data_IF_911453562810
#
_entry.id   IF_911453562810
#
_cell.length_a   1.000
_cell.length_b   1.000
_cell.length_c   1.000
_cell.angle_alpha   90.00
_cell.angle_beta   90.00
_cell.angle_gamma   90.00
#
_symmetry.space_group_name_H-M   'P 1'
#
loop_
_entity.id
_entity.type
_entity.pdbx_description
1 polymer ?
#
# COMPACT_ATOMS: atom_id res chain seq x y z
N UNK A 1 5.90 33.66 -53.20
CA UNK A 1 5.40 33.96 -51.57
C UNK A 1 6.30 34.59 -50.80
N UNK A 2 5.86 35.73 -49.90
CA UNK A 2 5.92 36.68 -48.67
C UNK A 2 6.95 35.48 -48.02
N UNK A 3 7.99 35.52 -47.13
CA UNK A 3 8.16 34.57 -46.21
C UNK A 3 7.51 34.17 -45.13
N UNK A 4 6.93 35.31 -44.51
CA UNK A 4 5.31 34.78 -43.73
C UNK A 4 4.67 33.77 -43.89
N UNK A 5 4.19 33.56 -45.30
CA UNK A 5 3.40 32.52 -45.70
C UNK A 5 4.43 31.22 -45.79
N UNK A 6 6.04 31.17 -45.99
CA UNK A 6 6.35 30.05 -45.85
C UNK A 6 6.41 29.71 -44.54
N UNK A 7 7.03 30.13 -43.84
CA UNK A 7 6.78 30.20 -42.29
C UNK A 7 5.91 29.41 -41.98
N UNK A 8 4.26 30.16 -42.21
CA UNK A 8 3.07 29.50 -41.71
C UNK A 8 2.96 28.41 -42.24
N UNK A 9 3.31 28.07 -43.83
CA UNK A 9 3.19 27.06 -44.13
C UNK A 9 3.71 25.69 -43.62
N UNK A 10 5.12 26.20 -43.16
CA UNK A 10 5.82 25.02 -42.77
C UNK A 10 5.85 24.56 -40.88
N UNK A 11 4.93 25.54 -40.44
CA UNK A 11 4.18 25.18 -38.76
C UNK A 11 3.13 24.66 -39.40
N UNK A 12 2.52 24.73 -39.97
CA UNK A 12 1.08 24.00 -40.41
C UNK A 12 1.62 22.69 -40.61
N UNK A 13 2.82 21.87 -41.89
CA UNK A 13 3.07 20.91 -41.99
C UNK A 13 4.14 20.24 -40.74
N UNK A 14 4.70 20.74 -40.10
CA UNK A 14 4.86 20.56 -38.77
C UNK A 14 3.77 19.96 -37.81
N UNK A 15 2.89 20.41 -38.23
CA UNK A 15 1.72 20.19 -36.76
C UNK A 15 0.85 18.96 -37.28
N UNK A 16 0.52 19.14 -38.69
CA UNK A 16 0.03 17.86 -38.97
C UNK A 16 1.03 16.40 -38.80
N UNK A 17 2.42 16.43 -39.18
CA UNK A 17 3.25 15.77 -38.95
C UNK A 17 3.38 15.31 -37.46
N UNK A 18 3.15 15.90 -36.58
CA UNK A 18 2.94 15.62 -35.04
C UNK A 18 1.92 15.02 -35.15
N UNK A 19 0.69 15.51 -35.55
CA UNK A 19 -0.63 14.38 -35.46
C UNK A 19 -0.91 13.38 -35.69
N UNK A 20 -0.21 12.86 -37.15
CA UNK A 20 -0.19 11.52 -37.64
C UNK A 20 1.02 10.96 -37.16
N UNK A 21 1.90 11.31 -36.46
CA UNK A 21 3.14 10.60 -35.48
C UNK A 21 2.31 10.43 -33.99
N UNK A 22 1.59 10.95 -33.76
CA UNK A 22 1.16 10.88 -32.49
C UNK A 22 -0.45 9.94 -32.55
N UNK A 23 -1.15 10.21 -33.33
CA UNK A 23 -1.91 9.21 -34.14
C UNK A 23 -1.71 7.70 -33.82
N UNK A 24 -0.63 7.72 -34.85
CA UNK A 24 0.24 5.94 -34.93
C UNK A 24 1.25 5.76 -33.79
N UNK A 25 1.08 6.57 -33.23
CA UNK A 25 2.17 5.98 -31.41
C UNK A 25 0.44 5.83 -30.71
N UNK A 26 -0.53 6.53 -30.24
CA UNK A 26 -1.76 6.34 -29.76
C UNK A 26 -2.49 4.58 -30.57
N UNK A 27 -2.65 4.84 -31.41
CA UNK A 27 -2.88 3.93 -32.14
C UNK A 27 -2.16 2.14 -31.86
N UNK A 28 -1.00 2.43 -32.32
CA UNK A 28 -0.22 1.43 -31.73
C UNK A 28 0.16 0.88 -30.56
N UNK A 29 0.10 2.01 -29.60
CA UNK A 29 -0.06 1.72 -27.78
C UNK A 29 -1.49 1.17 -27.47
N UNK A 30 -2.63 1.40 -28.35
CA UNK A 30 -3.95 1.01 -28.59
C UNK A 30 -3.54 -0.82 -28.65
N UNK A 31 -3.68 -1.15 -29.75
CA UNK A 31 -3.70 -2.73 -30.44
C UNK A 31 -2.32 -3.13 -29.54
N UNK A 32 -1.11 -2.53 -28.95
CA UNK A 32 -0.61 -3.43 -28.06
C UNK A 32 -1.15 -3.83 -26.65
N UNK A 33 -2.94 -3.20 -26.45
CA UNK A 33 -3.18 -3.34 -25.53
C UNK A 33 -2.88 -3.85 -24.26
N UNK A 34 -1.69 -2.92 -23.74
CA UNK A 34 -1.15 -2.94 -22.93
C UNK A 34 -2.31 -2.22 -21.23
N UNK A 35 -3.00 -1.23 -22.03
CA UNK A 35 -3.87 -0.49 -21.05
C UNK A 35 -4.76 -1.84 -20.61
N UNK A 36 -4.70 -3.32 -20.71
CA UNK A 36 -5.21 -4.12 -20.03
C UNK A 36 -4.38 -4.75 -19.28
N UNK A 37 -3.12 -4.46 -19.26
CA UNK A 37 -1.80 -5.20 -18.21
C UNK A 37 -2.32 -4.20 -16.71
N UNK A 38 -2.74 -4.23 -15.71
CA UNK A 38 -2.67 -3.67 -14.65
C UNK A 38 -1.45 -3.29 -14.04
N UNK A 39 -0.33 -3.85 -14.72
CA UNK A 39 1.00 -4.06 -14.25
C UNK A 39 2.32 -3.18 -15.13
N UNK A 40 1.35 -2.80 -16.33
CA UNK A 40 2.23 -2.26 -17.38
C UNK A 40 3.43 -1.25 -16.73
N UNK A 41 2.93 -0.24 -15.67
CA UNK A 41 4.29 0.43 -15.66
C UNK A 41 4.74 0.13 -14.28
N UNK A 42 4.75 -0.92 -14.24
CA UNK A 42 5.91 -1.88 -13.36
C UNK A 42 7.15 -2.32 -13.25
N UNK A 43 8.23 -2.56 -12.81
CA UNK A 43 9.48 -3.26 -13.10
C UNK A 43 9.01 -4.30 -11.60
N UNK A 44 9.65 -5.73 -12.73
CA UNK A 44 9.43 -6.96 -11.84
C UNK A 44 10.84 -7.19 -11.27
N UNK A 45 11.09 -6.70 -10.07
CA UNK A 45 11.98 -7.40 -8.98
C UNK A 45 12.22 -9.14 -8.63
N UNK A 46 13.53 -9.69 -8.80
CA UNK A 46 13.47 -10.80 -8.74
C UNK A 46 13.72 -11.08 -6.99
N UNK A 47 12.56 -11.39 -6.36
CA UNK A 47 13.12 -11.63 -4.90
C UNK A 47 11.94 -12.90 -4.72
N UNK A 48 12.61 -13.52 -3.99
CA UNK A 48 11.37 -14.70 -3.78
C UNK A 48 11.72 -15.72 -2.06
N UNK A 49 11.32 -16.84 -1.60
CA UNK A 49 11.47 -17.24 -0.45
C UNK A 49 11.27 -16.52 0.82
N UNK A 50 10.20 -15.83 0.83
CA UNK A 50 9.77 -15.00 2.04
C UNK A 50 8.73 -15.40 2.53
N UNK A 51 8.00 -15.00 3.97
CA UNK A 51 6.62 -15.37 4.18
C UNK A 51 5.93 -14.50 5.11
N UNK A 52 7.35 -13.39 5.22
CA UNK A 52 7.00 -11.95 6.33
C UNK A 52 7.32 -10.67 5.03
N UNK A 53 6.50 -9.67 5.27
CA UNK A 53 6.41 -8.65 4.88
C UNK A 53 6.56 -6.70 5.89
N UNK A 54 7.78 -6.64 5.69
CA UNK A 54 8.19 -5.16 6.90
C UNK A 54 7.86 -4.30 5.78
N UNK A 55 6.91 -3.05 6.07
CA UNK A 55 6.68 -2.20 5.39
C UNK A 55 7.19 -0.80 6.44
N UNK A 56 8.55 -0.78 6.17
CA UNK A 56 8.84 1.28 6.90
C UNK A 56 8.83 1.78 5.91
N UNK A 57 7.52 2.38 5.85
CA UNK A 57 6.92 3.84 5.27
C UNK A 57 5.82 3.52 5.09
N UNK A 58 4.41 2.57 5.78
CA UNK A 58 3.32 2.63 5.55
C UNK A 58 2.59 3.76 5.94
N UNK A 59 2.73 5.04 6.23
CA UNK A 59 2.22 6.51 6.23
C UNK A 59 2.38 6.82 4.96
N UNK A 60 3.45 6.80 4.22
CA UNK A 60 4.21 7.56 2.81
C UNK A 60 4.27 6.31 1.72
N UNK A 61 3.42 5.27 1.51
CA UNK A 61 3.96 4.51 0.73
C UNK A 61 2.79 3.65 0.97
N UNK A 62 1.87 3.58 -0.61
CA UNK A 62 0.88 2.33 -1.06
C UNK A 62 1.34 1.02 -1.08
N UNK A 63 1.35 -0.19 -0.35
CA UNK A 63 1.45 -1.54 -0.54
C UNK A 63 0.59 -2.25 -0.79
N UNK A 64 0.66 -3.35 -1.77
CA UNK A 64 -0.55 -4.17 -1.92
C UNK A 64 0.20 -5.95 -1.93
N UNK A 65 0.08 -6.55 -0.51
CA UNK A 65 0.12 -8.19 -0.70
C UNK A 65 -0.60 -9.01 -1.04
N UNK A 66 -0.55 -9.46 -2.36
CA UNK A 66 -1.47 -10.50 -2.54
C UNK A 66 -1.30 -12.28 -2.84
N UNK A 67 -2.09 -13.01 -2.71
CA UNK A 67 -1.82 -14.22 -2.83
C UNK A 67 -1.34 -14.80 -4.35
N UNK A 68 -0.59 -15.31 -3.95
CA UNK A 68 -0.20 -16.47 -5.91
C UNK A 68 0.42 -17.44 -5.63
N UNK A 69 0.18 -18.47 -6.31
CA UNK A 69 1.67 -19.25 -6.71
C UNK A 69 2.48 -19.30 -7.02
N UNK A 70 3.27 -17.90 -7.18
CA UNK A 70 4.65 -17.29 -7.51
C UNK A 70 4.91 -16.22 -7.07
N UNK A 71 5.98 -16.05 -6.96
CA UNK A 71 6.54 -14.79 -6.18
C UNK A 71 6.67 -13.81 -7.30
N UNK A 72 6.40 -12.72 -7.36
CA UNK A 72 6.58 -12.05 -7.92
C UNK A 72 6.53 -10.38 -6.70
N UNK A 73 7.89 -9.53 -7.09
CA UNK A 73 7.31 -8.08 -6.54
C UNK A 73 7.76 -7.35 -7.63
N UNK A 74 6.62 -6.03 -7.56
CA UNK A 74 6.35 -5.32 -8.79
C UNK A 74 6.63 -3.67 -8.01
N UNK A 75 7.44 -2.59 -8.90
CA UNK A 75 7.59 -1.51 -7.98
C UNK A 75 6.80 -0.80 -8.86
N UNK A 76 6.24 0.27 -9.11
CA UNK A 76 5.25 0.97 -10.09
C UNK A 76 7.05 1.54 -10.27
N UNK A 77 6.82 2.27 -12.01
CA UNK A 77 7.79 2.85 -12.38
C UNK A 77 8.30 4.27 -12.43
N UNK A 78 7.01 5.04 -11.38
CA UNK A 78 6.92 5.90 -10.92
C UNK A 78 8.13 6.82 -10.01
N UNK A 79 8.27 5.77 -9.29
CA UNK A 79 8.95 5.60 -7.50
C UNK A 79 9.67 4.78 -7.48
N UNK A 80 10.19 4.26 -8.38
CA UNK A 80 11.39 2.67 -8.13
C UNK A 80 12.66 3.44 -7.62
N UNK A 81 13.02 4.58 -8.15
CA UNK A 81 14.39 5.31 -7.61
C UNK A 81 13.95 5.81 -6.10
N UNK A 82 13.09 5.88 -5.44
CA UNK A 82 12.67 6.54 -4.31
C UNK A 82 12.21 5.47 -3.42
N UNK A 83 12.01 3.69 -3.50
CA UNK A 83 11.88 2.14 -2.99
C UNK A 83 12.86 2.09 -2.82
N UNK A 84 13.41 1.49 -1.98
CA UNK A 84 14.25 0.56 -1.34
C UNK A 84 13.28 -0.98 -0.89
N UNK A 85 14.13 -1.84 -1.64
CA UNK A 85 13.06 -3.44 -1.55
C UNK A 85 14.61 -4.18 -1.44
N UNK A 86 14.69 -4.82 0.01
CA UNK A 86 15.44 -5.89 0.24
C UNK A 86 14.78 -7.45 0.65
N UNK A 87 15.71 -8.43 0.76
CA UNK A 87 15.27 -9.17 1.62
C UNK A 87 16.52 -10.11 2.23
N UNK A 88 16.10 -10.12 3.90
CA UNK A 88 16.41 -10.55 5.06
C UNK A 88 15.96 -11.58 5.25
N UNK A 89 16.62 -13.09 5.08
CA UNK A 89 16.09 -14.60 5.46
C UNK A 89 14.55 -14.08 4.83
N UNK A 90 13.66 -15.23 5.80
CA UNK A 90 11.93 -14.87 5.28
C UNK A 90 11.27 -13.59 5.31
N UNK A 91 12.18 -12.93 4.94
CA UNK A 91 11.64 -11.43 5.42
C UNK A 91 11.59 -10.31 4.40
N UNK A 92 10.86 -10.25 3.74
CA UNK A 92 10.89 -8.87 2.40
C UNK A 92 10.77 -7.31 3.51
N UNK A 93 11.69 -6.91 3.23
CA UNK A 93 11.77 -5.14 3.21
C UNK A 93 11.35 -4.39 2.39
N UNK A 94 10.59 -3.61 2.76
CA UNK A 94 9.98 -2.29 1.59
C UNK A 94 10.25 -0.89 2.54
N UNK A 95 10.55 -0.36 2.04
CA UNK A 95 11.12 1.45 2.68
C UNK A 95 11.16 2.52 1.23
N UNK A 96 11.30 3.65 1.57
CA UNK A 96 11.89 4.62 0.59
C UNK A 96 13.04 5.03 1.13
N UNK A 97 13.75 5.62 -0.13
CA UNK A 97 15.03 6.15 0.15
C UNK A 97 14.98 7.78 1.04
N UNK A 98 16.18 7.53 1.37
CA UNK A 98 16.50 9.11 1.77
C UNK A 98 16.28 10.58 0.82
N UNK A 99 16.31 9.89 0.08
CA UNK A 99 16.62 11.10 -1.88
C UNK A 99 15.21 11.73 -1.97
N UNK A 100 14.35 10.84 -1.14
CA UNK A 100 12.93 11.71 -1.43
C UNK A 100 12.13 12.79 -1.30
N UNK A 101 12.52 13.77 -1.73
CA UNK A 101 12.27 15.37 -1.70
C UNK A 101 10.62 15.39 -1.90
N UNK A 102 10.24 14.70 -2.59
CA UNK A 102 8.03 15.17 -2.85
C UNK A 102 8.04 13.13 -3.17
N UNK A 103 6.69 13.56 -2.83
CA UNK A 103 5.00 12.98 -2.91
C UNK A 103 5.18 11.84 -3.70
N UNK A 104 5.13 10.44 -3.05
CA UNK A 104 4.62 9.16 -3.70
C UNK A 104 3.17 8.91 -3.58
N UNK A 105 1.86 9.98 -3.48
CA UNK A 105 1.10 9.53 -2.50
C UNK A 105 -0.41 9.29 -3.41
N UNK A 106 -0.22 8.74 -4.78
CA UNK A 106 -1.34 8.54 -5.85
C UNK A 106 -1.46 6.97 -6.57
N UNK A 107 -0.33 6.73 -6.53
CA UNK A 107 -0.63 5.54 -7.30
C UNK A 107 0.08 4.22 -6.71
N UNK A 108 -0.72 2.58 -6.41
CA UNK A 108 -0.19 1.59 -6.49
C UNK A 108 1.48 1.76 -5.95
N UNK A 109 2.14 1.87 -5.38
CA UNK A 109 3.85 1.86 -4.83
C UNK A 109 4.65 0.63 -5.24
N UNK A 110 3.69 -0.56 -4.74
CA UNK A 110 4.48 -1.64 -4.44
C UNK A 110 3.45 -2.69 -4.50
N UNK A 111 3.67 -3.70 -5.21
CA UNK A 111 2.62 -4.72 -5.14
C UNK A 111 3.66 -6.26 -5.06
N UNK A 112 3.47 -7.29 -3.74
CA UNK A 112 3.66 -8.34 -3.44
C UNK A 112 2.58 -9.73 -4.09
N UNK A 113 3.36 -10.54 -4.78
CA UNK A 113 3.15 -11.58 -4.75
C UNK A 113 3.64 -12.85 -4.42
N UNK A 114 2.86 -13.56 -3.59
CA UNK A 114 3.63 -14.77 -2.35
C UNK A 114 2.39 -15.38 -2.47
N UNK A 115 3.15 -16.94 -2.26
CA UNK A 115 2.04 -17.89 -1.43
C UNK A 115 1.73 -17.80 -0.65
N UNK A 116 2.36 -17.76 0.43
CA UNK A 116 1.90 -17.55 1.76
C UNK A 116 2.19 -16.55 2.26
N UNK A 117 1.66 -15.75 3.75
CA UNK A 117 2.21 -14.72 4.19
C UNK A 117 1.66 -15.15 5.76
N UNK A 118 2.66 -15.34 6.52
CA UNK A 118 2.62 -15.55 8.29
C UNK A 118 2.42 -13.82 9.01
N UNK A 119 2.96 -13.05 8.28
CA UNK A 119 3.23 -12.00 9.24
C UNK A 119 3.55 -10.64 8.08
N UNK A 120 2.63 -9.46 8.60
CA UNK A 120 3.22 -8.34 8.23
C UNK A 120 3.38 -7.26 9.52
N UNK A 121 4.26 -6.88 9.05
CA UNK A 121 4.79 -5.07 10.24
C UNK A 121 4.34 -4.18 9.05
N UNK A 122 4.22 -3.79 9.88
CA UNK A 122 3.59 -1.55 9.45
C UNK A 122 4.08 -0.70 9.92
N UNK A 123 4.96 0.08 9.82
CA UNK A 123 5.40 1.72 10.61
C UNK A 123 5.37 2.22 9.78
N UNK A 124 5.45 3.30 10.34
CA UNK A 124 5.95 4.81 9.23
C UNK A 124 7.58 4.38 9.25
N UNK A 125 7.68 5.78 7.91
CA UNK A 125 9.19 5.96 8.09
C UNK A 125 9.45 7.76 9.27
N UNK A 126 10.05 7.49 9.53
CA UNK A 126 10.99 8.71 10.56
C UNK A 126 11.72 9.44 9.55
N UNK A 127 11.30 10.67 9.20
CA UNK A 127 12.07 11.49 8.62
C UNK A 127 12.21 12.24 9.85
N UNK A 128 13.55 12.74 9.69
CA UNK A 128 14.10 13.82 10.50
C UNK A 128 14.29 15.27 9.48
N UNK A 129 13.00 16.02 9.68
CA UNK A 129 13.46 17.36 9.28
C UNK A 129 13.94 18.54 9.82
N UNK A 130 15.61 18.57 9.43
CA UNK A 130 16.33 20.01 10.40
C UNK A 130 14.86 21.13 9.59
N UNK A 131 14.36 22.07 10.82
CA UNK A 131 14.00 23.20 10.81
C UNK A 131 15.05 23.92 10.65
N UNK A 132 15.14 25.15 9.32
CA UNK A 132 16.11 25.99 9.19
C UNK A 132 16.62 26.65 10.37
N UNK A 133 16.34 26.28 11.65
CA UNK A 133 16.56 27.18 13.12
C UNK A 133 17.30 25.44 14.42
N UNK A 134 17.76 24.62 13.43
CA UNK A 134 18.32 23.52 13.98
C UNK A 134 17.19 22.54 14.97
N UNK A 135 16.04 22.67 15.04
CA UNK A 135 15.20 21.80 15.63
C UNK A 135 14.75 20.46 14.17
N UNK A 136 14.70 18.91 14.64
CA UNK A 136 14.51 18.46 13.65
C UNK A 136 12.68 18.09 14.68
N UNK A 137 12.02 18.43 13.23
CA UNK A 137 10.63 17.63 13.62
C UNK A 137 10.31 16.22 12.48
N UNK A 138 9.55 15.52 13.36
CA UNK A 138 9.28 14.59 12.54
C UNK A 138 7.69 14.83 11.91
N UNK A 139 8.09 14.64 10.46
CA UNK A 139 6.94 14.70 9.90
C UNK A 139 6.25 13.65 9.51
N UNK A 140 5.31 13.41 10.47
CA UNK A 140 3.85 12.57 10.26
C UNK A 140 3.15 13.18 9.06
N UNK A 141 3.17 13.29 8.20
CA UNK A 141 2.18 13.29 6.81
C UNK A 141 1.77 11.86 6.86
N UNK A 142 0.29 11.90 7.59
CA UNK A 142 -0.43 10.71 7.29
C UNK A 142 -1.25 11.12 5.99
N UNK A 143 -0.98 10.67 4.92
CA UNK A 143 -1.78 10.86 3.67
C UNK A 143 -2.74 10.01 3.23
N UNK A 144 -4.31 10.31 2.95
CA UNK A 144 -4.90 9.53 2.14
C UNK A 144 -4.66 8.91 1.26
N UNK A 145 -4.68 7.57 1.36
CA UNK A 145 -4.56 6.38 -0.18
C UNK A 145 -3.57 5.72 0.41
N UNK A 146 -2.51 5.96 1.23
CA UNK A 146 -1.32 5.36 1.84
C UNK A 146 -2.02 4.17 2.70
N UNK A 147 -1.38 3.13 2.28
CA UNK A 147 -1.64 1.90 3.12
C UNK A 147 -0.96 1.00 2.77
N UNK A 148 -1.24 -0.13 3.41
CA UNK A 148 -0.66 -1.94 3.34
C UNK A 148 -1.81 -2.74 3.10
N UNK A 149 -2.55 -2.90 2.19
CA UNK A 149 -3.62 -4.21 1.78
C UNK A 149 -3.28 -5.57 1.90
N UNK A 150 -3.34 -6.09 2.66
CA UNK A 150 -3.17 -7.45 2.61
C UNK A 150 -4.40 -8.26 1.70
N UNK A 151 -4.73 -8.81 0.55
CA UNK A 151 -5.69 -9.66 -0.39
C UNK A 151 -5.91 -10.70 -0.83
N UNK A 152 -6.79 -11.11 -0.74
CA UNK A 152 -7.10 -12.59 -1.51
C UNK A 152 -6.77 -13.23 -1.23
N UNK A 153 -6.05 -13.94 0.12
CA UNK A 153 -5.14 -14.88 1.17
C UNK A 153 -6.28 -15.72 1.62
N UNK A 154 -5.79 -17.20 1.28
CA UNK A 154 -6.73 -18.56 2.27
C UNK A 154 -5.42 -18.67 3.12
N UNK A 155 -5.40 -18.72 4.33
CA UNK A 155 -4.30 -19.39 5.90
C UNK A 155 -4.87 -19.71 6.45
N UNK A 156 -4.10 -20.61 7.18
CA UNK A 156 -4.60 -20.74 8.51
C UNK A 156 -4.11 -19.93 9.87
N UNK A 157 -3.17 -18.96 9.45
CA UNK A 157 -2.77 -17.95 10.65
C UNK A 157 -2.22 -16.50 9.69
N UNK A 158 -2.65 -15.51 9.96
CA UNK A 158 -2.18 -14.34 9.84
C UNK A 158 -1.47 -13.93 11.06
N UNK A 159 -0.36 -12.90 11.15
CA UNK A 159 0.15 -11.74 12.13
C UNK A 159 0.22 -10.73 11.53
N UNK A 160 -0.18 -9.51 12.50
CA UNK A 160 -0.24 -8.11 11.71
C UNK A 160 0.43 -7.42 13.25
N UNK A 161 1.47 -6.61 12.83
CA UNK A 161 2.21 -5.71 13.90
C UNK A 161 1.86 -4.33 13.30
N UNK A 162 1.27 -3.34 13.84
CA UNK A 162 1.57 -2.15 13.53
C UNK A 162 1.88 -1.54 14.61
N UNK A 163 2.49 0.05 13.94
CA UNK A 163 3.12 0.69 14.75
C UNK A 163 3.24 2.36 14.20
N UNK A 164 3.61 3.21 15.21
CA UNK A 164 3.18 4.76 14.59
C UNK A 164 2.83 4.93 13.28
N UNK A 165 1.60 5.33 13.27
CA UNK A 165 1.18 5.88 11.89
C UNK A 165 0.96 5.05 11.08
N UNK A 166 0.37 3.83 10.93
CA UNK A 166 0.47 2.81 9.94
C UNK A 166 -0.84 2.79 9.79
N UNK A 167 -1.62 2.31 8.30
CA UNK A 167 -2.61 1.61 8.03
C UNK A 167 -2.33 0.40 7.50
N UNK A 168 -3.08 -0.77 7.55
CA UNK A 168 -3.35 -2.21 7.34
C UNK A 168 -4.49 -2.38 6.61
N UNK A 169 -4.78 -2.93 5.84
CA UNK A 169 -6.43 -2.80 5.28
C UNK A 169 -6.32 -4.65 4.72
N UNK A 170 -7.49 -5.34 5.52
CA UNK A 170 -7.45 -6.62 5.19
C UNK A 170 -8.95 -6.71 4.00
N UNK A 171 -8.87 -7.54 3.45
CA UNK A 171 -10.10 -7.95 2.20
C UNK A 171 -9.97 -8.76 1.53
N UNK A 172 -10.96 -9.39 1.44
CA UNK A 172 -11.40 -10.97 0.17
C UNK A 172 -10.14 -11.89 0.74
N UNK A 173 -10.41 -12.16 2.20
CA UNK A 173 -9.35 -13.23 2.66
C UNK A 173 -9.92 -13.97 3.47
N UNK A 174 -9.39 -15.11 3.52
CA UNK A 174 -9.58 -16.53 4.51
C UNK A 174 -9.20 -16.67 5.48
N UNK A 175 -9.16 -16.55 6.64
CA UNK A 175 -7.96 -16.63 7.73
C UNK A 175 -9.12 -17.58 8.96
N UNK A 176 -7.87 -18.49 9.61
CA UNK A 176 -8.38 -19.48 10.60
C UNK A 176 -7.88 -18.44 11.75
N UNK A 177 -6.98 -17.88 12.01
CA UNK A 177 -6.62 -17.64 13.02
C UNK A 177 -6.05 -15.89 12.87
N UNK A 178 -6.85 -14.92 13.15
CA UNK A 178 -5.91 -13.42 13.15
C UNK A 178 -4.91 -13.30 14.22
N UNK A 179 -4.30 -12.89 14.43
CA UNK A 179 -3.69 -11.69 15.26
C UNK A 179 -3.24 -10.60 15.19
N UNK A 180 -3.69 -9.56 15.74
CA UNK A 180 -3.23 -7.92 15.23
C UNK A 180 -2.56 -7.43 16.37
N UNK A 181 -1.97 -6.87 16.07
CA UNK A 181 -1.00 -6.37 17.64
C UNK A 181 -1.11 -4.98 16.77
N UNK A 182 -1.82 -3.62 17.78
CA UNK A 182 -1.57 -2.18 17.07
C UNK A 182 -1.01 -1.81 18.70
N UNK A 183 0.38 -1.85 18.24
CA UNK A 183 1.31 -1.46 19.60
C UNK A 183 1.34 0.39 19.90
N UNK A 184 1.43 0.46 21.16
CA UNK A 184 1.13 2.20 21.75
C UNK A 184 2.65 2.87 20.62
N UNK A 185 1.96 3.93 20.10
CA UNK A 185 3.32 4.97 19.05
C UNK A 185 3.09 6.09 19.31
N UNK A 186 4.23 7.06 19.53
CA UNK A 186 3.72 8.64 19.34
C UNK A 186 2.44 9.18 18.16
N UNK A 187 1.78 8.30 17.25
CA UNK A 187 0.91 8.41 16.21
C UNK A 187 -0.06 7.31 15.93
N UNK A 188 -1.12 7.56 15.95
CA UNK A 188 -2.19 6.48 15.83
C UNK A 188 -2.10 5.71 14.35
N UNK A 189 -1.99 4.74 14.57
CA UNK A 189 -2.69 3.87 13.72
C UNK A 189 -3.82 2.94 13.62
N UNK A 190 -3.79 2.54 12.19
CA UNK A 190 -5.50 2.02 11.41
C UNK A 190 -5.25 0.78 11.43
N UNK A 191 -5.87 -0.51 11.94
CA UNK A 191 -6.52 -1.59 11.27
C UNK A 191 -7.37 -1.51 11.08
N UNK A 192 -8.29 -2.14 9.60
CA UNK A 192 -9.09 -1.77 8.89
C UNK A 192 -9.71 -3.22 8.16
N UNK A 193 -10.37 -4.14 9.15
CA UNK A 193 -10.90 -5.44 8.37
C UNK A 193 -12.61 -5.15 7.59
N UNK A 194 -12.48 -5.72 6.63
CA UNK A 194 -13.43 -5.46 5.40
C UNK A 194 -14.58 -6.65 5.78
N UNK A 195 -15.51 -6.07 5.53
CA UNK A 195 -16.39 -7.53 5.45
C UNK A 195 -16.23 -8.50 4.49
N UNK A 196 -15.62 -8.23 3.47
CA UNK A 196 -15.12 -9.45 2.61
C UNK A 196 -14.32 -10.77 2.96
N UNK A 197 -14.07 -10.49 3.93
CA UNK A 197 -12.90 -11.43 4.81
C UNK A 197 -14.09 -12.76 5.59
N UNK A 198 -13.43 -13.60 5.59
CA UNK A 198 -14.11 -14.91 6.19
C UNK A 198 -12.55 -14.88 7.23
N UNK A 199 -12.89 -14.71 8.84
CA UNK A 199 -12.53 -15.17 10.17
C UNK A 199 -13.11 -15.91 11.43
N UNK A 200 -12.17 -16.94 10.88
CA UNK A 200 -12.56 -17.74 12.15
C UNK A 200 -12.79 -17.62 13.66
N UNK A 201 -11.31 -17.17 14.03
CA UNK A 201 -10.91 -16.79 15.02
C UNK A 201 -9.83 -14.99 14.87
N UNK A 202 -10.29 -14.12 15.80
CA UNK A 202 -9.18 -13.20 16.13
C UNK A 202 -8.91 -12.42 17.39
N UNK A 203 -7.92 -12.34 17.51
CA UNK A 203 -7.09 -11.85 19.02
C UNK A 203 -6.50 -10.56 18.21
N UNK A 204 -7.21 -9.07 18.39
CA UNK A 204 -6.89 -7.98 18.44
C UNK A 204 -6.52 -6.88 19.72
N UNK A 205 -5.30 -6.85 19.97
CA UNK A 205 -5.19 -5.86 20.93
C UNK A 205 -4.60 -4.14 20.25
N UNK A 206 -5.30 -3.28 20.61
CA UNK A 206 -5.23 -2.06 20.68
C UNK A 206 -4.70 -1.12 21.52
N UNK A 207 -3.74 -0.86 21.25
CA UNK A 207 -2.91 0.25 22.72
C UNK A 207 -2.86 2.06 22.23
N UNK A 208 -2.56 2.49 22.86
CA UNK A 208 -2.49 3.88 22.89
C UNK A 208 -4.02 4.80 22.35
N UNK A 209 -4.07 5.56 21.46
CA UNK A 209 -4.81 6.03 20.61
C UNK A 209 -5.40 5.55 18.90
N UNK A 210 -4.84 3.87 19.04
CA UNK A 210 -4.75 3.67 17.74
C UNK A 210 -6.80 3.25 17.42
N UNK A 211 -6.84 2.83 16.41
CA UNK A 211 -8.20 2.54 15.90
C UNK A 211 -8.45 1.50 15.21
N UNK A 212 -9.23 0.66 15.75
CA UNK A 212 -9.52 -0.94 14.71
C UNK A 212 -10.97 -0.52 14.16
N UNK A 213 -11.05 -0.84 13.09
CA UNK A 213 -12.21 -0.66 12.08
C UNK A 213 -12.49 -1.99 11.54
N UNK A 214 -13.73 -2.12 12.27
CA UNK A 214 -14.40 -3.24 11.70
C UNK A 214 -15.69 -3.12 10.55
N UNK A 215 -16.00 -3.34 9.14
CA UNK A 215 -16.92 -2.73 8.65
C UNK A 215 -17.65 -4.05 8.08
N UNK A 216 -18.24 -4.04 8.54
CA UNK A 216 -19.60 -5.35 8.12
C UNK A 216 -18.91 -7.08 7.95
N UNK A 217 -18.10 -7.24 9.02
CA UNK A 217 -17.65 -8.34 9.47
C UNK A 217 -17.77 -9.26 10.53
N UNK A 218 -18.21 -10.45 10.31
CA UNK A 218 -18.21 -11.75 11.08
C UNK A 218 -17.42 -12.75 11.81
N UNK A 219 -16.68 -12.56 12.97
CA UNK A 219 -15.53 -13.25 13.46
C UNK A 219 -16.69 -13.55 14.48
N UNK A 220 -16.56 -15.17 14.43
CA UNK A 220 -17.10 -15.83 15.36
C UNK A 220 -16.74 -15.82 17.15
N UNK A 221 -15.05 -15.90 16.78
CA UNK A 221 -14.41 -15.93 18.13
C UNK A 221 -13.40 -14.49 18.45
N UNK A 222 -14.10 -13.69 18.00
CA UNK A 222 -13.30 -12.26 18.36
C UNK A 222 -13.16 -12.01 19.90
N UNK A 223 -11.64 -11.67 20.33
CA UNK A 223 -11.16 -11.45 21.34
C UNK A 223 -10.59 -10.12 21.02
N UNK A 224 -10.55 -8.77 21.63
CA UNK A 224 -9.91 -7.85 21.76
C UNK A 224 -9.38 -6.86 22.80
N UNK A 225 -8.72 -6.25 23.36
CA UNK A 225 -7.61 -5.80 24.32
C UNK A 225 -7.30 -4.35 24.20
N UNK A 226 -8.38 -3.57 24.61
CA UNK A 226 -8.29 -2.14 24.16
C UNK A 226 -7.36 -1.18 25.38
N UNK A 227 -6.63 -0.48 25.33
CA UNK A 227 -6.45 0.44 26.00
C UNK A 227 -7.53 1.57 26.01
N UNK A 228 -7.54 2.33 27.23
CA UNK A 228 -8.39 3.78 27.75
C UNK A 228 -8.96 4.95 26.16
N UNK A 229 -7.61 5.06 25.56
CA UNK A 229 -7.24 5.97 24.60
C UNK A 229 -7.33 5.48 23.03
N UNK A 230 -8.08 4.25 22.99
CA UNK A 230 -8.06 3.24 21.66
C UNK A 230 -9.38 3.41 21.23
N UNK A 231 -9.79 3.25 19.99
CA UNK A 231 -11.24 3.64 19.43
C UNK A 231 -11.44 2.32 18.19
N UNK A 232 -12.44 1.62 18.64
CA UNK A 232 -13.41 0.71 17.92
C UNK A 232 -14.36 1.60 16.67
N UNK A 233 -14.69 1.39 15.56
CA UNK A 233 -15.48 1.44 14.75
C UNK A 233 -16.22 0.69 14.35
N UNK A 234 -17.57 0.07 14.19
CA UNK A 234 -17.97 -0.34 13.91
C UNK A 234 -19.03 0.19 13.05
N UNK A 235 -19.67 -1.16 11.62
CA UNK A 235 -20.32 -0.93 10.99
C UNK A 235 -22.09 -1.58 11.71
N UNK A 236 -23.47 -1.64 11.27
CA UNK A 236 -24.32 -2.08 11.71
C UNK A 236 -24.13 -3.75 11.72
N UNK A 237 -23.88 -4.54 10.61
CA UNK A 237 -23.58 -5.64 10.65
C UNK A 237 -22.24 -6.48 11.46
N UNK A 238 -21.29 -5.47 12.07
CA UNK A 238 -20.58 -5.68 12.99
C UNK A 238 -21.15 -5.89 14.61
N UNK A 239 -21.91 -5.04 14.78
CA UNK A 239 -22.72 -4.77 16.30
C UNK A 239 -23.13 -6.42 17.35
N UNK A 240 -23.68 -7.22 16.05
CA UNK A 240 -23.82 -8.26 16.88
C UNK A 240 -22.29 -9.13 17.94
N UNK A 241 -20.87 -8.38 17.36
CA UNK A 241 -19.80 -8.79 18.18
C UNK A 241 -19.56 -8.45 18.96
N UNK A 242 -20.11 -7.28 19.18
CA UNK A 242 -20.27 -6.90 20.95
C UNK A 242 -21.29 -7.60 21.77
N UNK A 243 -22.36 -8.34 21.72
CA UNK A 243 -23.15 -8.79 22.39
C UNK A 243 -22.83 -9.97 23.30
N UNK A 244 -21.73 -10.42 22.87
CA UNK A 244 -21.27 -11.52 24.06
C UNK A 244 -20.18 -11.12 24.68
#
# INVERSE_FOLDING_TARGET
MKTSNKIILLAVVILLGLLVSYDLALQASFKKANYKDPFFNYSKLKYSNFDKVIVKAANQLKVEIRQSDTFAVRVSNFIKDNVEIGRVGDQLLVSLTDRTDSYVAYEKGVVIFMPRLREVIATDLKRMKEDGKGKVQLQADWREGNYTLVSGFDLNSLKINQVDNSMVILQNNRIGKLRAVEANGTHQSELRIEGSNRIDSAHISVKGTNILNLFWVDIPHLKYDLSEGATISLTGGALKLMKK
#
